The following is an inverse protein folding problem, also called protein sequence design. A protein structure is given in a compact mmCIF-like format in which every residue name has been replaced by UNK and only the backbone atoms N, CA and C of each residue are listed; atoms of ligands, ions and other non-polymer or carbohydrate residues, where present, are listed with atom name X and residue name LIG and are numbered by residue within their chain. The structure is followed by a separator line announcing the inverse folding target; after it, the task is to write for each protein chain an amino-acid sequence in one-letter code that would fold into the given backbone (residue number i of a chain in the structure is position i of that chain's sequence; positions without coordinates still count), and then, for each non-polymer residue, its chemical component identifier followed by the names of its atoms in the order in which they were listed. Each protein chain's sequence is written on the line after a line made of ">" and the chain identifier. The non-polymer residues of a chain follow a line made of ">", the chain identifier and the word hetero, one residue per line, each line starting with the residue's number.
data_IF_873168955213
#
_entry.id   IF_873168955213
#
_cell.length_a   1.000
_cell.length_b   1.000
_cell.length_c   1.000
_cell.angle_alpha   90.00
_cell.angle_beta   90.00
_cell.angle_gamma   90.00
#
_symmetry.space_group_name_H-M   'P 1'
#
loop_
_entity.id
_entity.type
_entity.pdbx_description
1 polymer ?
#
# COMPACT_ATOMS: atom_id res chain seq x y z
N UNK A 1 27.93 51.66 12.60
CA UNK A 1 29.02 51.05 14.07
C UNK A 1 29.29 49.74 13.67
N UNK A 2 30.84 49.69 14.26
CA UNK A 2 31.22 48.32 13.97
C UNK A 2 30.00 47.01 15.02
N UNK A 3 29.86 46.08 14.52
CA UNK A 3 29.15 44.71 14.82
C UNK A 3 29.74 44.42 16.11
N UNK A 4 28.94 43.70 17.11
CA UNK A 4 29.21 43.33 17.99
C UNK A 4 30.68 41.94 17.67
N UNK A 5 31.75 42.12 18.59
CA UNK A 5 32.80 41.31 18.98
C UNK A 5 32.89 39.61 18.71
N UNK A 6 33.32 39.27 17.62
CA UNK A 6 33.12 37.45 17.86
C UNK A 6 33.93 36.84 18.88
N UNK A 7 32.67 35.92 19.47
CA UNK A 7 32.91 35.42 20.61
C UNK A 7 34.09 34.32 20.50
N UNK A 8 35.12 34.41 21.42
CA UNK A 8 36.14 33.62 22.08
C UNK A 8 36.16 32.52 21.53
N UNK A 9 37.20 32.06 21.02
CA UNK A 9 37.02 30.06 20.47
C UNK A 9 36.43 29.22 21.55
N UNK A 10 36.87 29.50 22.56
CA UNK A 10 36.63 28.78 23.93
C UNK A 10 35.25 28.76 24.35
N UNK A 11 34.43 29.95 23.76
CA UNK A 11 33.16 30.18 24.36
C UNK A 11 31.99 30.30 23.40
N UNK A 12 33.18 29.45 22.16
CA UNK A 12 31.87 29.40 21.07
C UNK A 12 30.92 28.02 21.19
N UNK A 13 29.90 28.52 21.36
CA UNK A 13 28.40 27.61 22.20
C UNK A 13 28.83 26.03 21.03
N UNK A 14 29.06 25.41 21.42
CA UNK A 14 28.90 23.56 20.82
C UNK A 14 28.96 23.63 19.61
N UNK A 15 29.88 23.37 18.65
CA UNK A 15 29.95 23.76 17.31
C UNK A 15 28.53 22.45 17.16
N UNK A 16 27.60 23.17 16.70
CA UNK A 16 26.69 22.96 15.47
C UNK A 16 26.93 21.51 14.90
N UNK A 17 26.99 20.52 15.43
CA UNK A 17 27.26 19.20 14.71
C UNK A 17 25.75 18.68 13.92
N UNK A 18 25.17 19.49 13.02
CA UNK A 18 23.92 18.85 12.74
C UNK A 18 23.40 17.32 12.42
N UNK A 19 24.71 16.39 12.04
CA UNK A 19 24.87 15.17 12.18
C UNK A 19 24.78 14.78 13.15
N UNK A 20 25.12 15.15 14.69
CA UNK A 20 25.49 14.16 15.64
C UNK A 20 24.58 13.27 16.25
N UNK A 21 23.11 13.29 15.98
CA UNK A 21 22.03 11.82 16.38
C UNK A 21 21.82 11.23 15.03
N UNK A 22 22.40 11.61 13.77
CA UNK A 22 22.13 11.06 12.56
C UNK A 22 21.99 9.55 12.51
N UNK A 23 20.79 8.41 12.23
CA UNK A 23 21.24 7.59 11.86
C UNK A 23 21.93 7.31 10.75
N UNK A 24 23.37 6.17 10.57
CA UNK A 24 23.22 5.69 8.76
C UNK A 24 22.79 4.68 8.92
N UNK A 25 22.53 3.97 7.43
CA UNK A 25 21.31 3.05 7.05
C UNK A 25 22.40 2.08 5.92
N UNK A 26 22.00 1.40 6.37
CA UNK A 26 22.67 0.28 5.36
C UNK A 26 22.70 0.49 3.77
N UNK A 27 23.81 0.68 2.82
CA UNK A 27 23.58 1.45 1.67
C UNK A 27 22.67 0.56 0.77
N UNK A 28 22.73 -1.09 0.63
CA UNK A 28 22.10 -1.50 0.26
C UNK A 28 20.70 -2.45 0.30
N UNK A 29 20.77 -1.52 1.45
CA UNK A 29 18.69 -1.68 1.68
C UNK A 29 18.60 -2.68 3.01
N UNK A 30 17.14 -3.27 2.59
CA UNK A 30 17.04 -4.08 3.78
C UNK A 30 17.40 -5.80 2.97
N UNK A 31 17.58 -6.45 3.93
CA UNK A 31 17.60 -7.85 3.53
C UNK A 31 16.90 -8.92 3.91
N UNK A 32 16.17 -9.85 3.37
CA UNK A 32 15.37 -11.00 3.49
C UNK A 32 14.23 -10.73 2.94
N UNK A 33 13.04 -11.70 3.47
CA UNK A 33 11.99 -11.66 2.40
C UNK A 33 10.90 -10.46 2.72
N UNK A 34 9.95 -9.58 1.78
CA UNK A 34 9.39 -8.86 2.32
C UNK A 34 8.09 -9.05 2.83
N UNK A 35 7.85 -8.70 4.10
CA UNK A 35 6.83 -8.95 5.08
C UNK A 35 5.25 -8.91 4.70
N UNK A 36 4.87 -10.24 4.78
CA UNK A 36 2.78 -10.48 4.68
C UNK A 36 2.53 -8.95 5.03
N UNK A 37 2.31 -8.15 4.36
CA UNK A 37 1.17 -6.98 4.68
C UNK A 37 0.39 -6.86 3.64
N UNK A 38 -0.65 -6.35 4.41
CA UNK A 38 -2.06 -6.89 3.49
C UNK A 38 -2.56 -5.75 2.50
N UNK A 39 -1.80 -6.21 1.32
CA UNK A 39 -2.37 -5.14 -0.04
C UNK A 39 -3.47 -6.00 -0.12
N UNK A 40 -4.77 -5.40 0.69
CA UNK A 40 -5.79 -5.24 0.13
C UNK A 40 -6.36 -4.73 -0.95
N UNK A 41 -7.43 -5.75 -1.29
CA UNK A 41 -8.16 -5.47 -2.74
C UNK A 41 -8.57 -4.22 -3.19
N UNK A 42 -8.67 -3.66 -4.10
CA UNK A 42 -8.81 -2.17 -4.36
C UNK A 42 -10.96 -2.67 -4.79
N UNK A 43 -11.34 -2.18 -3.20
CA UNK A 43 -12.60 -2.44 -3.03
C UNK A 43 -13.82 -2.17 -3.85
N UNK A 44 -13.26 -0.75 -4.84
CA UNK A 44 -14.32 0.03 -5.92
C UNK A 44 -14.03 -1.39 -7.11
N UNK A 45 -12.50 -1.56 -7.33
CA UNK A 45 -12.80 -2.15 -8.34
C UNK A 45 -13.59 -3.71 -8.49
N UNK A 46 -13.35 -4.11 -7.32
CA UNK A 46 -13.93 -5.43 -6.81
C UNK A 46 -15.36 -5.22 -6.61
N UNK A 47 -15.89 -4.01 -6.30
CA UNK A 47 -17.44 -4.16 -6.53
C UNK A 47 -18.08 -3.69 -7.95
N UNK A 48 -16.61 -3.03 -8.73
CA UNK A 48 -17.37 -3.01 -10.20
C UNK A 48 -17.62 -4.09 -10.66
N UNK A 49 -16.56 -5.16 -10.35
CA UNK A 49 -16.59 -6.39 -11.11
C UNK A 49 -17.92 -7.32 -10.57
N UNK A 50 -18.21 -7.17 -9.11
CA UNK A 50 -19.23 -7.76 -8.84
C UNK A 50 -20.83 -7.32 -9.52
N UNK A 51 -21.16 -5.95 -9.34
CA UNK A 51 -21.88 -5.62 -10.16
C UNK A 51 -22.20 -6.25 -12.01
N UNK A 52 -20.78 -5.69 -12.15
CA UNK A 52 -21.41 -6.58 -13.66
C UNK A 52 -21.30 -8.21 -14.03
N UNK A 53 -20.77 -8.97 -13.24
CA UNK A 53 -21.40 -10.61 -12.73
C UNK A 53 -22.93 -10.48 -12.56
N UNK A 54 -23.67 -9.55 -11.95
CA UNK A 54 -24.75 -9.71 -11.14
C UNK A 54 -25.25 -9.01 -12.65
N UNK A 55 -25.47 -8.34 -13.47
CA UNK A 55 -25.69 -7.84 -14.40
C UNK A 55 -25.76 -8.95 -15.46
N UNK A 56 -24.48 -9.96 -15.78
CA UNK A 56 -24.20 -10.74 -16.80
C UNK A 56 -25.55 -11.68 -16.12
N UNK A 57 -25.33 -12.46 -15.00
CA UNK A 57 -26.89 -13.47 -14.69
C UNK A 57 -27.94 -12.88 -14.62
N UNK A 58 -27.83 -11.44 -14.17
CA UNK A 58 -29.69 -10.67 -14.93
C UNK A 58 -30.02 -11.03 -15.93
N UNK A 59 -28.92 -10.50 -16.88
CA UNK A 59 -29.51 -10.62 -18.65
C UNK A 59 -29.63 -12.02 -19.17
N UNK A 60 -28.78 -13.02 -18.45
CA UNK A 60 -28.83 -14.59 -18.89
C UNK A 60 -29.70 -14.95 -18.59
N UNK A 61 -30.59 -14.56 -16.97
CA UNK A 61 -32.38 -15.11 -16.99
C UNK A 61 -33.04 -14.62 -18.01
N UNK A 62 -33.13 -12.75 -18.18
CA UNK A 62 -33.92 -12.10 -19.26
C UNK A 62 -34.15 -12.68 -20.94
N UNK A 63 -32.47 -13.22 -21.22
CA UNK A 63 -32.69 -13.85 -22.38
C UNK A 63 -32.92 -15.39 -22.80
N UNK A 64 -33.36 -15.88 -21.82
CA UNK A 64 -33.92 -17.47 -21.37
C UNK A 64 -35.66 -17.32 -21.42
N UNK A 65 -35.90 -16.06 -20.92
CA UNK A 65 -37.08 -16.24 -20.48
C UNK A 65 -38.27 -14.94 -22.21
N UNK A 66 -37.27 -14.55 -22.48
CA UNK A 66 -37.70 -14.18 -23.75
C UNK A 66 -38.31 -14.93 -24.88
N UNK A 67 -38.91 -14.06 -25.64
CA UNK A 67 -39.24 -14.90 -27.14
C UNK A 67 -39.35 -14.14 -28.53
N UNK A 68 -39.60 -12.93 -28.04
CA UNK A 68 -39.12 -12.03 -29.66
C UNK A 68 -37.73 -12.21 -29.91
N UNK A 69 -37.98 -12.91 -31.28
CA UNK A 69 -36.22 -13.18 -31.60
C UNK A 69 -35.69 -11.82 -31.68
N UNK A 70 -35.84 -10.32 -31.70
CA UNK A 70 -35.29 -9.03 -32.05
C UNK A 70 -35.08 -8.43 -30.46
N UNK A 71 -36.06 -8.74 -29.66
CA UNK A 71 -35.20 -8.53 -28.28
C UNK A 71 -34.39 -9.49 -27.66
N UNK A 72 -34.64 -10.74 -27.94
CA UNK A 72 -33.60 -11.72 -27.64
C UNK A 72 -31.75 -11.29 -28.43
N UNK A 73 -31.91 -11.05 -29.50
CA UNK A 73 -30.91 -10.33 -29.79
C UNK A 73 -30.30 -8.71 -29.56
N UNK A 74 -30.95 -8.18 -29.05
CA UNK A 74 -30.73 -6.84 -28.11
C UNK A 74 -30.07 -7.85 -26.96
N UNK A 75 -30.74 -8.27 -25.92
CA UNK A 75 -30.09 -8.66 -25.16
C UNK A 75 -28.67 -9.74 -24.81
N UNK A 76 -28.47 -10.94 -25.48
CA UNK A 76 -27.04 -11.12 -26.64
C UNK A 76 -26.19 -10.27 -26.77
N UNK A 77 -26.61 -9.22 -27.62
CA UNK A 77 -24.88 -7.95 -27.37
C UNK A 77 -25.02 -7.93 -26.21
N UNK A 78 -25.93 -7.03 -25.09
CA UNK A 78 -25.89 -6.44 -24.23
C UNK A 78 -25.34 -7.68 -23.12
N UNK A 79 -25.17 -8.55 -22.84
CA UNK A 79 -24.51 -9.41 -22.58
C UNK A 79 -23.33 -10.16 -23.02
N UNK A 80 -23.19 -10.00 -24.15
CA UNK A 80 -21.62 -10.63 -24.77
C UNK A 80 -21.10 -9.00 -23.90
N UNK A 81 -21.59 -7.40 -24.09
CA UNK A 81 -20.57 -6.57 -23.80
C UNK A 81 -20.40 -6.48 -22.21
N UNK A 82 -21.45 -7.05 -21.00
CA UNK A 82 -21.07 -7.29 -19.86
C UNK A 82 -20.07 -8.64 -19.43
N UNK A 83 -19.90 -9.51 -20.30
CA UNK A 83 -19.21 -10.61 -20.46
C UNK A 83 -17.98 -10.15 -20.61
N UNK A 84 -17.59 -9.19 -22.06
CA UNK A 84 -16.50 -8.43 -22.02
C UNK A 84 -15.82 -7.87 -20.73
N UNK A 85 -16.66 -7.00 -20.62
CA UNK A 85 -16.74 -6.40 -19.11
C UNK A 85 -16.23 -6.98 -17.79
N UNK A 86 -16.76 -7.66 -17.64
CA UNK A 86 -16.30 -8.65 -16.53
C UNK A 86 -14.75 -9.21 -16.78
N UNK A 87 -14.96 -9.59 -17.97
CA UNK A 87 -13.06 -10.36 -18.57
C UNK A 87 -11.83 -9.22 -17.88
N UNK A 88 -12.46 -8.18 -18.46
CA UNK A 88 -11.59 -6.69 -18.44
C UNK A 88 -11.42 -6.34 -17.20
N UNK A 89 -12.37 -6.29 -16.04
CA UNK A 89 -12.54 -6.18 -15.02
C UNK A 89 -11.59 -7.19 -13.96
N UNK A 90 -11.58 -8.37 -14.17
CA UNK A 90 -10.92 -9.17 -13.81
C UNK A 90 -9.50 -9.29 -14.15
N UNK A 91 -8.62 -8.94 -15.14
CA UNK A 91 -7.69 -8.69 -16.11
C UNK A 91 -6.80 -7.52 -15.18
N UNK A 92 -7.75 -6.43 -15.16
CA UNK A 92 -7.19 -5.17 -14.48
C UNK A 92 -6.91 -5.64 -12.84
N UNK A 93 -7.36 -5.98 -12.41
CA UNK A 93 -7.41 -6.45 -11.07
C UNK A 93 -6.43 -6.89 -10.66
N UNK A 94 -6.31 -8.12 -11.28
CA UNK A 94 -4.82 -9.29 -11.45
C UNK A 94 -3.64 -8.19 -11.56
N UNK A 95 -3.66 -7.44 -12.54
CA UNK A 95 -2.44 -6.35 -12.94
C UNK A 95 -2.22 -5.55 -12.08
N UNK A 96 -2.87 -4.63 -11.70
CA UNK A 96 -3.05 -4.21 -10.45
C UNK A 96 -2.04 -4.93 -9.31
N UNK A 97 -3.18 -5.81 -8.81
CA UNK A 97 -2.41 -6.22 -7.26
C UNK A 97 -0.95 -7.07 -8.05
N UNK A 98 -0.51 -7.18 -8.90
CA UNK A 98 0.51 -7.98 -9.34
C UNK A 98 1.59 -6.72 -9.40
N UNK A 99 1.53 -5.00 -10.13
CA UNK A 99 2.01 -4.22 -9.97
C UNK A 99 2.45 -3.68 -8.21
N UNK A 100 1.26 -3.48 -7.26
CA UNK A 100 1.66 -3.35 -5.85
C UNK A 100 2.37 -4.50 -5.64
N UNK A 101 2.56 -5.31 -5.38
CA UNK A 101 2.98 -6.42 -4.57
C UNK A 101 4.80 -6.38 -5.18
N UNK A 102 5.18 -5.97 -6.54
CA UNK A 102 6.84 -5.36 -7.34
C UNK A 102 6.73 -4.44 -6.28
N UNK A 103 5.64 -3.25 -6.61
CA UNK A 103 5.97 -1.99 -5.76
C UNK A 103 6.13 -2.08 -4.63
N UNK A 104 5.52 -3.35 -3.55
CA UNK A 104 5.76 -3.11 -1.99
C UNK A 104 7.33 -4.18 -2.16
N UNK A 105 7.94 -4.73 -3.03
CA UNK A 105 9.12 -5.40 -3.15
C UNK A 105 9.59 -4.54 -3.07
N UNK A 106 9.77 -3.80 -4.43
CA UNK A 106 10.90 -2.64 -4.02
C UNK A 106 10.93 -1.51 -3.30
N UNK A 107 10.21 -1.13 -2.68
CA UNK A 107 10.03 -0.36 -1.57
C UNK A 107 10.80 -1.15 -0.52
N UNK A 108 10.36 -2.30 0.16
CA UNK A 108 11.06 -3.04 1.18
C UNK A 108 12.48 -3.48 1.17
N UNK A 109 12.98 -3.41 -0.42
CA UNK A 109 14.44 -3.07 -0.54
C UNK A 109 15.21 -2.33 -0.22
N UNK A 110 14.37 -0.92 0.21
CA UNK A 110 15.33 0.35 0.44
C UNK A 110 16.21 0.25 1.71
N UNK A 111 16.89 1.28 1.97
CA UNK A 111 17.46 1.38 3.43
C UNK A 111 16.56 2.28 4.08
N UNK A 112 15.61 2.30 4.26
CA UNK A 112 14.49 3.29 4.63
C UNK A 112 13.52 2.27 5.77
N UNK A 113 13.47 0.77 4.91
CA UNK A 113 12.81 -0.40 4.75
C UNK A 113 13.26 -1.28 6.40
N UNK A 114 14.41 -0.59 7.13
CA UNK A 114 15.22 -1.49 7.89
C UNK A 114 14.56 -0.17 9.22
N UNK A 115 14.31 0.61 9.48
CA UNK A 115 13.68 1.31 10.21
C UNK A 115 12.00 1.20 10.76
N UNK A 116 11.87 0.77 9.46
CA UNK A 116 10.25 0.69 9.77
C UNK A 116 9.92 -1.23 9.77
N UNK A 117 11.16 -2.10 9.86
CA UNK A 117 10.87 -3.68 10.54
C UNK A 117 10.99 -3.69 11.91
N UNK A 118 12.13 -2.66 12.18
CA UNK A 118 12.56 -2.22 14.00
C UNK A 118 11.36 -1.92 14.46
N UNK A 119 10.38 -1.18 13.90
CA UNK A 119 9.57 -0.18 14.32
C UNK A 119 8.47 -1.23 15.09
N UNK A 120 8.12 -2.09 13.31
CA UNK A 120 6.96 -2.95 13.35
C UNK A 120 7.21 -4.29 14.45
N UNK A 121 8.73 -4.61 14.90
CA UNK A 121 8.72 -5.67 15.48
C UNK A 121 8.67 -4.75 17.53
N UNK A 122 8.85 -3.24 17.18
CA UNK A 122 8.72 -2.97 18.84
C UNK A 122 7.23 -2.96 19.13
N UNK A 123 6.07 -2.64 17.86
CA UNK A 123 4.62 -2.50 18.16
C UNK A 123 4.43 -3.81 18.64
N UNK A 124 5.00 -4.93 17.48
CA UNK A 124 4.19 -6.39 17.66
C UNK A 124 4.69 -6.57 18.98
N UNK A 125 6.00 -6.55 19.49
CA UNK A 125 6.88 -6.73 20.94
C UNK A 125 5.35 -5.97 22.34
N UNK A 126 4.71 -4.96 21.95
CA UNK A 126 4.53 -4.42 22.94
C UNK A 126 3.21 -4.41 22.83
N UNK A 127 2.23 -5.20 21.94
CA UNK A 127 0.85 -5.97 21.50
C UNK A 127 0.85 -7.44 22.29
N UNK A 128 2.17 -7.94 21.92
CA UNK A 128 2.43 -9.83 22.52
C UNK A 128 2.49 -9.33 23.87
N UNK A 129 3.41 -8.16 24.24
CA UNK A 129 3.26 -8.37 26.09
C UNK A 129 2.17 -7.50 26.36
N UNK A 130 1.47 -7.45 26.92
CA UNK A 130 -0.19 -7.03 27.52
C UNK A 130 0.26 -6.39 28.79
N UNK A 131 1.13 -5.19 28.62
CA UNK A 131 1.21 -4.24 29.81
C UNK A 131 2.23 -3.51 30.17
N UNK A 132 1.55 -2.23 30.05
CA UNK A 132 2.64 -0.65 30.22
C UNK A 132 4.38 -0.83 30.34
N UNK A 133 4.69 -0.36 29.20
CA UNK A 133 6.25 0.12 28.89
C UNK A 133 5.93 1.93 29.21
N UNK A 134 6.49 1.88 30.31
CA UNK A 134 6.94 3.22 31.30
C UNK A 134 8.33 3.53 30.51
N UNK A 135 8.60 4.60 29.48
CA UNK A 135 9.90 5.28 29.33
C UNK A 135 10.56 5.27 30.68
N UNK A 136 11.56 4.74 31.13
CA UNK A 136 12.68 5.23 32.04
C UNK A 136 13.24 6.45 31.35
N UNK A 137 13.27 7.68 31.89
CA UNK A 137 14.30 8.54 31.75
C UNK A 137 15.39 8.41 32.51
N UNK A 138 16.33 8.29 31.27
CA UNK A 138 17.41 7.89 32.04
C UNK A 138 18.12 9.40 32.31
N UNK A 139 18.73 9.65 33.37
CA UNK A 139 19.34 10.84 33.84
C UNK A 139 20.35 11.47 33.08
#
# INVERSE_FOLDING_TARGET
>A
MPGPAPKHPSVRARRNNPKKDFRSLPSEGREGATPEWPLLPDVNASAMLEVARDRVASLQVELEGEDDGRAKGRLRRDLNKNELLVAQLQLQIEQATDAEKALWADLWSTPQAVIWEESIRIVRLRNMCGGRFVPSRAT
#
